data_IF_198496607115
#
_entry.id   IF_198496607115
#
_cell.length_a   1.000
_cell.length_b   1.000
_cell.length_c   1.000
_cell.angle_alpha   90.00
_cell.angle_beta   90.00
_cell.angle_gamma   90.00
#
_symmetry.space_group_name_H-M   'P 1'
#
loop_
_entity.id
_entity.type
_entity.pdbx_description
1 polymer ?
#
# COMPACT_ATOMS: atom_id res chain seq x y z
N UNK A 1 7.26 31.52 27.99
CA UNK A 1 6.59 31.20 26.94
C UNK A 1 7.33 30.28 26.12
N UNK A 2 6.73 28.74 26.68
CA UNK A 2 7.51 27.49 26.19
C UNK A 2 6.51 27.01 25.26
N UNK A 3 7.27 27.13 24.01
CA UNK A 3 7.19 26.63 22.37
C UNK A 3 6.90 25.18 22.52
N UNK A 4 5.84 24.49 21.81
CA UNK A 4 5.68 23.09 21.67
C UNK A 4 7.36 22.81 20.59
N UNK A 5 7.78 22.03 21.00
CA UNK A 5 8.93 21.49 20.45
C UNK A 5 7.71 20.78 19.06
N UNK A 6 7.38 21.17 17.90
CA UNK A 6 6.92 20.15 16.95
C UNK A 6 8.50 19.81 16.36
N UNK A 7 8.11 17.76 16.48
CA UNK A 7 9.17 16.71 16.03
C UNK A 7 9.50 17.21 14.42
N UNK A 8 10.46 18.21 14.38
CA UNK A 8 10.77 19.12 13.14
C UNK A 8 11.55 18.36 12.03
N UNK A 9 11.09 17.27 11.99
CA UNK A 9 12.23 15.90 10.69
C UNK A 9 11.05 14.94 10.69
N UNK A 10 10.53 14.70 9.82
CA UNK A 10 9.85 13.61 8.94
C UNK A 10 11.10 12.89 9.76
N UNK A 11 10.70 12.24 10.90
CA UNK A 11 11.35 10.76 11.13
C UNK A 11 11.68 10.13 9.46
N UNK A 12 13.44 9.45 9.04
CA UNK A 12 13.10 8.73 7.68
C UNK A 12 12.71 7.13 7.81
N UNK A 13 12.10 7.55 6.70
CA UNK A 13 10.95 6.56 5.82
C UNK A 13 12.04 5.85 5.17
N UNK A 14 11.75 4.33 5.18
CA UNK A 14 12.44 3.30 4.03
C UNK A 14 11.18 3.05 3.42
N UNK A 15 11.35 3.05 2.08
CA UNK A 15 10.28 2.84 1.22
C UNK A 15 10.37 1.65 0.52
N UNK A 16 10.19 0.34 0.29
CA UNK A 16 10.30 -0.76 0.00
C UNK A 16 9.12 -0.97 -1.81
N UNK A 17 9.32 -1.60 -2.77
CA UNK A 17 8.66 -1.58 -3.43
C UNK A 17 8.56 -3.14 -4.33
N UNK A 18 7.34 -3.86 -4.35
CA UNK A 18 7.58 -5.30 -4.76
C UNK A 18 6.29 -5.38 -6.10
N UNK A 19 7.09 -6.07 -7.02
CA UNK A 19 6.37 -5.80 -8.18
C UNK A 19 5.23 -6.82 -8.75
N UNK A 20 3.94 -7.41 -8.96
CA UNK A 20 3.44 -7.99 -8.71
C UNK A 20 2.36 -8.19 -10.65
N UNK A 21 2.56 -9.57 -10.37
CA UNK A 21 1.93 -9.86 -11.98
C UNK A 21 0.69 -9.46 -12.19
N UNK A 22 0.56 -8.86 -13.14
CA UNK A 22 -1.19 -8.33 -13.67
C UNK A 22 -2.31 -9.22 -13.34
N UNK A 23 -1.90 -10.40 -13.89
CA UNK A 23 -2.89 -11.30 -13.54
C UNK A 23 -3.89 -11.70 -11.83
N UNK A 24 -2.57 -11.35 -10.54
CA UNK A 24 -2.88 -11.24 -9.43
C UNK A 24 -3.67 -9.54 -8.68
N UNK A 25 -3.90 -8.60 -9.87
CA UNK A 25 -4.34 -7.33 -9.66
C UNK A 25 -5.68 -7.36 -9.06
N UNK A 26 -6.35 -7.67 -9.67
CA UNK A 26 -7.84 -7.50 -9.10
C UNK A 26 -8.26 -8.50 -7.96
N UNK A 27 -7.81 -9.68 -7.76
CA UNK A 27 -7.77 -9.94 -6.91
C UNK A 27 -6.83 -9.41 -5.50
N UNK A 28 -5.78 -9.01 -5.26
CA UNK A 28 -5.23 -8.08 -4.47
C UNK A 28 -6.22 -6.56 -4.47
N UNK A 29 -6.46 -5.94 -5.74
CA UNK A 29 -7.36 -4.96 -5.35
C UNK A 29 -8.29 -5.02 -4.50
N UNK A 30 -9.01 -6.11 -4.49
CA UNK A 30 -10.66 -6.39 -3.95
C UNK A 30 -10.11 -7.25 -2.95
N UNK A 31 -8.87 -7.88 -2.08
CA UNK A 31 -8.93 -8.14 -0.71
C UNK A 31 -8.18 -7.08 -0.10
N UNK A 32 -7.08 -6.59 -0.59
CA UNK A 32 -6.22 -5.50 0.43
C UNK A 32 -7.18 -4.24 0.52
N UNK A 33 -7.58 -3.58 -0.20
CA UNK A 33 -8.08 -2.43 0.01
C UNK A 33 -9.61 -2.29 -0.20
N UNK A 34 -10.24 -3.39 -0.60
CA UNK A 34 -11.52 -3.96 -0.90
C UNK A 34 -12.38 -2.88 -2.48
N UNK A 35 -11.53 -2.87 -3.23
CA UNK A 35 -11.46 -2.12 -4.23
C UNK A 35 -11.61 -3.33 -5.76
N UNK A 36 -12.89 -3.14 -6.16
CA UNK A 36 -13.54 -3.48 -7.69
C UNK A 36 -12.31 -3.19 -8.66
N UNK A 37 -11.78 -4.21 -9.61
CA UNK A 37 -11.09 -4.18 -10.61
C UNK A 37 -11.53 -5.14 -11.56
N UNK A 38 -11.91 -4.73 -12.94
CA UNK A 38 -12.19 -5.34 -13.75
C UNK A 38 -10.89 -5.48 -15.47
N UNK A 39 -10.71 -6.40 -15.77
CA UNK A 39 -9.72 -6.20 -17.03
C UNK A 39 -11.12 -6.78 -18.43
N UNK A 40 -11.15 -5.29 -19.49
CA UNK A 40 -11.73 -5.58 -20.26
C UNK A 40 -10.93 -5.21 -21.36
N UNK A 41 -11.42 -5.83 -22.44
CA UNK A 41 -10.49 -5.32 -23.97
C UNK A 41 -8.85 -5.00 -23.90
N UNK A 42 -8.40 -5.02 -23.05
CA UNK A 42 -6.86 -4.93 -22.86
C UNK A 42 -6.94 -3.19 -21.95
N UNK A 43 -8.24 -2.90 -21.10
CA UNK A 43 -8.02 -2.15 -20.49
C UNK A 43 -8.23 -2.25 -19.08
N UNK A 44 -7.80 -1.38 -17.88
CA UNK A 44 -8.74 -1.88 -16.25
C UNK A 44 -9.46 -0.73 -15.85
N UNK A 45 -10.67 -1.15 -15.52
CA UNK A 45 -11.34 0.00 -14.24
C UNK A 45 -11.26 0.02 -13.43
N UNK A 46 -11.49 0.62 -12.63
CA UNK A 46 -12.24 0.42 -11.37
C UNK A 46 -13.64 0.93 -11.50
N UNK A 47 -14.64 -0.39 -10.84
CA UNK A 47 -15.92 -0.40 -10.71
C UNK A 47 -16.65 0.56 -9.64
N UNK A 48 -17.55 1.22 -9.37
CA UNK A 48 -18.07 1.39 -7.82
C UNK A 48 -19.70 0.57 -8.15
N UNK A 49 -20.31 0.83 -6.91
CA UNK A 49 -21.60 0.47 -7.15
C UNK A 49 -22.48 1.21 -8.02
N UNK A 50 -23.23 1.11 -8.89
CA UNK A 50 -24.10 1.50 -9.43
C UNK A 50 -23.59 1.74 -11.21
N UNK A 51 -22.29 1.49 -11.11
CA UNK A 51 -22.13 1.37 -12.71
C UNK A 51 -21.05 2.29 -13.25
N UNK A 52 -20.60 3.41 -12.04
CA UNK A 52 -19.84 4.26 -12.53
C UNK A 52 -18.55 3.58 -12.68
N UNK A 53 -17.41 4.18 -13.60
CA UNK A 53 -16.39 3.34 -13.47
C UNK A 53 -14.98 4.72 -13.84
N UNK A 54 -13.76 4.32 -13.21
CA UNK A 54 -12.90 4.84 -13.74
C UNK A 54 -11.81 4.42 -14.52
N UNK A 55 -11.44 4.58 -15.67
CA UNK A 55 -9.94 4.18 -16.85
C UNK A 55 -8.97 5.26 -15.76
N UNK A 56 -7.82 4.22 -15.61
CA UNK A 56 -6.75 4.50 -14.83
C UNK A 56 -5.95 5.09 -16.41
N UNK A 57 -5.44 6.81 -16.02
CA UNK A 57 -4.53 7.52 -17.24
C UNK A 57 -3.49 8.51 -17.06
N UNK A 58 -2.49 8.14 -16.78
CA UNK A 58 -1.72 6.63 -17.19
C UNK A 58 -1.52 5.58 -16.06
N UNK A 59 -1.81 6.08 -14.99
CA UNK A 59 -1.86 5.49 -13.63
C UNK A 59 -2.77 5.89 -12.48
N UNK A 60 -2.98 4.94 -11.54
CA UNK A 60 -3.76 5.16 -10.77
C UNK A 60 -3.00 4.62 -9.28
N UNK A 61 -3.31 5.37 -8.35
CA UNK A 61 -2.80 4.71 -6.80
C UNK A 61 -4.18 4.75 -5.75
N UNK A 62 -4.11 3.04 -5.29
CA UNK A 62 -5.12 2.97 -3.86
C UNK A 62 -3.93 2.70 -3.21
N UNK A 63 -4.45 3.41 -2.24
CA UNK A 63 -4.47 3.70 -0.73
C UNK A 63 -4.94 3.19 0.29
N UNK A 64 -5.21 2.99 1.71
CA UNK A 64 -5.79 2.49 2.33
C UNK A 64 -6.13 1.34 2.67
N UNK A 65 -5.05 0.58 3.32
CA UNK A 65 -4.98 -0.93 2.50
C UNK A 65 -5.22 -1.48 4.66
N UNK A 66 -6.35 -2.95 4.29
CA UNK A 66 -6.79 -3.57 5.45
C UNK A 66 -5.66 -4.16 6.24
N UNK A 67 -6.00 -3.51 7.05
CA UNK A 67 -4.80 -3.70 8.46
C UNK A 67 -4.69 -5.80 8.87
N UNK A 68 -5.91 -5.99 8.80
CA UNK A 68 -5.94 -7.67 8.99
C UNK A 68 -5.38 -8.32 7.70
N UNK A 69 -4.95 -7.63 6.52
CA UNK A 69 -4.66 -8.67 5.28
C UNK A 69 -3.15 -8.14 5.12
N UNK A 70 -2.37 -7.11 6.04
CA UNK A 70 -1.36 -7.24 5.66
C UNK A 70 -0.09 -8.41 6.07
N UNK A 71 -0.61 -8.92 7.63
CA UNK A 71 0.28 -10.10 7.86
C UNK A 71 0.07 -11.52 6.51
N UNK A 72 -1.24 -11.48 6.39
CA UNK A 72 -0.83 -13.18 5.50
C UNK A 72 -0.57 -12.65 4.36
N UNK A 73 -0.75 -11.66 3.71
CA UNK A 73 0.09 -11.13 2.50
C UNK A 73 1.65 -11.02 2.41
N UNK A 74 1.83 -10.46 3.14
CA UNK A 74 3.02 -9.77 3.30
C UNK A 74 4.31 -10.40 4.30
N UNK A 75 3.53 -11.31 5.31
CA UNK A 75 4.18 -11.95 6.03
C UNK A 75 4.25 -10.70 7.52
N UNK A 76 4.45 -12.02 8.50
CA UNK A 76 4.30 -10.76 10.31
C UNK A 76 5.67 -10.26 10.27
N UNK A 77 6.67 -10.16 9.27
CA UNK A 77 7.88 -9.38 9.83
C UNK A 77 7.48 -7.93 8.94
N UNK A 78 7.28 -7.87 7.47
CA UNK A 78 6.04 -6.75 6.82
C UNK A 78 5.56 -5.77 7.37
N UNK A 79 4.74 -6.71 7.99
CA UNK A 79 3.75 -6.16 9.04
C UNK A 79 4.66 -5.33 10.45
N UNK A 80 4.95 -6.09 11.29
CA UNK A 80 6.07 -5.54 12.11
C UNK A 80 6.53 -4.09 11.89
N UNK A 81 7.50 -4.07 10.61
CA UNK A 81 8.00 -2.86 10.04
C UNK A 81 7.06 -1.99 9.93
N UNK A 82 5.78 -2.29 8.91
CA UNK A 82 5.08 -1.11 8.58
C UNK A 82 4.21 -0.86 10.24
N UNK A 83 3.95 -1.50 11.03
CA UNK A 83 3.64 -1.37 12.46
C UNK A 83 4.35 -0.17 13.35
N UNK A 84 5.63 -0.24 13.03
CA UNK A 84 6.69 0.33 13.88
C UNK A 84 6.70 2.29 13.29
N UNK A 85 5.67 2.18 12.12
CA UNK A 85 5.93 3.12 10.95
C UNK A 85 4.94 4.24 12.02
N UNK A 86 5.00 5.37 12.15
CA UNK A 86 4.57 6.40 13.20
C UNK A 86 3.08 6.89 12.18
N UNK A 87 3.43 6.88 11.04
CA UNK A 87 1.71 6.67 10.67
C UNK A 87 0.63 5.53 10.90
N UNK A 88 1.30 4.66 10.47
CA UNK A 88 0.24 3.51 10.87
C UNK A 88 0.08 3.67 12.38
N UNK A 89 0.78 4.00 13.02
CA UNK A 89 0.56 4.61 14.74
C UNK A 89 -0.65 5.04 15.05
N UNK A 90 -0.54 6.35 14.22
CA UNK A 90 -1.34 7.23 14.16
C UNK A 90 -2.87 6.82 13.92
N UNK A 91 -2.52 6.11 12.81
CA UNK A 91 -3.79 5.66 12.27
C UNK A 91 -4.75 4.94 12.70
N UNK A 92 -3.94 3.79 13.64
CA UNK A 92 -4.42 3.21 14.37
C UNK A 92 -5.37 4.04 16.08
N UNK A 93 -4.23 5.26 16.42
CA UNK A 93 -4.97 5.58 17.43
C UNK A 93 -6.15 6.50 16.89
N UNK A 94 -6.40 6.85 15.94
CA UNK A 94 -7.66 7.22 14.95
C UNK A 94 -8.50 6.24 15.09
N UNK A 95 -8.21 5.18 15.06
CA UNK A 95 -9.60 3.97 14.80
C UNK A 95 -9.55 3.47 13.85
N UNK A 96 -8.48 4.59 12.86
CA UNK A 96 -8.81 3.48 10.64
C UNK A 96 -8.59 1.94 11.47
N UNK A 97 -9.37 1.36 10.58
CA UNK A 97 -8.90 -0.23 10.46
C UNK A 97 -7.93 -0.11 8.82
N UNK A 98 -7.82 0.52 7.92
CA UNK A 98 -6.79 1.07 7.13
C UNK A 98 -5.79 1.85 7.21
N UNK A 99 -4.89 1.71 6.68
CA UNK A 99 -3.21 2.50 6.18
C UNK A 99 -3.39 2.68 4.89
N UNK A 100 -2.09 4.04 5.03
CA UNK A 100 -1.65 4.81 4.23
C UNK A 100 -0.13 4.14 3.59
N UNK A 101 0.33 3.47 4.57
CA UNK A 101 1.78 2.92 5.00
C UNK A 101 1.74 1.68 3.77
N UNK A 102 1.16 1.41 3.29
CA UNK A 102 1.26 0.01 1.76
C UNK A 102 -0.07 0.78 0.87
N UNK A 103 0.27 0.71 -0.19
CA UNK A 103 -0.48 1.43 -1.64
C UNK A 103 -0.12 0.52 -2.81
N UNK A 104 -0.63 0.88 -3.42
CA UNK A 104 -0.77 0.06 -4.84
C UNK A 104 -0.83 0.69 -6.15
N UNK A 105 0.37 0.87 -7.00
CA UNK A 105 0.45 1.55 -8.38
C UNK A 105 -0.46 0.61 -9.08
N UNK A 106 -1.32 1.49 -10.28
CA UNK A 106 -1.78 0.36 -11.36
C UNK A 106 -1.68 1.24 -12.25
N UNK A 107 -1.90 0.70 -13.41
CA UNK A 107 -1.60 1.31 -14.73
C UNK A 107 -3.46 0.89 -15.46
N UNK A 108 -3.56 1.68 -16.92
CA UNK A 108 -4.69 1.30 -17.45
C UNK A 108 -4.73 -0.33 -18.61
N UNK A 109 -3.27 -0.32 -18.69
CA UNK A 109 -3.21 -1.04 -19.36
C UNK A 109 -3.13 -2.86 -18.41
N UNK A 110 -4.50 -3.56 -18.97
CA UNK A 110 -4.71 -4.72 -18.49
C UNK A 110 -2.94 -5.95 -18.15
N UNK A 111 -2.14 -5.28 -19.43
CA UNK A 111 -0.81 -6.79 -19.39
C UNK A 111 0.02 -6.19 -18.66
N UNK A 112 0.19 -5.16 -18.23
CA UNK A 112 1.12 -4.04 -17.47
C UNK A 112 1.39 -4.78 -15.63
N UNK A 113 2.20 -5.12 -15.45
CA UNK A 113 2.05 -5.25 -14.05
C UNK A 113 1.55 -4.21 -12.63
N UNK A 114 1.59 -4.41 -11.77
CA UNK A 114 1.34 -3.44 -10.78
C UNK A 114 2.47 -3.08 -9.36
N UNK A 115 2.54 -2.30 -9.19
CA UNK A 115 3.99 -1.92 -7.84
C UNK A 115 3.20 -1.73 -6.17
N UNK A 116 3.40 -2.44 -5.52
CA UNK A 116 3.63 -1.90 -4.09
C UNK A 116 4.29 -1.49 -3.48
N UNK A 117 4.19 -0.23 -2.99
CA UNK A 117 4.82 0.08 -2.02
C UNK A 117 4.08 0.34 -0.70
N UNK A 118 5.55 0.35 0.19
CA UNK A 118 5.27 0.12 1.61
C UNK A 118 6.40 1.33 2.26
N UNK A 119 5.77 1.75 3.48
CA UNK A 119 6.26 2.48 3.89
C UNK A 119 6.85 1.89 4.83
N UNK A 120 8.21 1.87 5.30
CA UNK A 120 8.53 0.85 6.57
C UNK A 120 9.35 1.96 7.59
N UNK A 121 9.45 1.84 9.10
CA UNK A 121 10.22 2.40 9.76
C UNK A 121 11.71 2.15 9.56
N UNK A 122 12.69 2.94 9.70
CA UNK A 122 14.00 2.74 9.36
C UNK A 122 14.91 1.90 10.06
N UNK A 123 14.36 1.02 11.52
CA UNK A 123 15.31 0.08 11.95
C UNK A 123 15.29 -1.07 10.99
N UNK A 124 13.45 -1.45 11.00
CA UNK A 124 13.01 -2.13 10.45
C UNK A 124 13.34 -2.60 8.93
N UNK A 125 13.48 -1.54 8.48
CA UNK A 125 13.58 -1.37 6.82
C UNK A 125 14.77 -2.16 6.80
N UNK A 126 16.20 -2.16 7.62
CA UNK A 126 17.28 -2.34 7.29
C UNK A 126 17.83 -3.66 7.38
N UNK A 127 17.17 -4.03 8.31
CA UNK A 127 16.69 -5.99 8.44
C UNK A 127 16.36 -6.68 7.07
N UNK A 128 14.91 -6.14 7.01
CA UNK A 128 14.26 -6.30 5.72
C UNK A 128 14.81 -6.64 4.63
N UNK A 129 15.69 -5.49 3.95
CA UNK A 129 16.73 -4.91 2.92
C UNK A 129 17.98 -6.56 2.92
N UNK A 130 18.17 -6.48 4.17
CA UNK A 130 19.62 -7.00 3.89
C UNK A 130 18.57 -9.21 3.92
N UNK A 131 17.44 -9.04 4.10
CA UNK A 131 17.20 -10.85 3.88
C UNK A 131 16.11 -11.06 2.55
N UNK A 132 15.87 -9.60 1.47
CA UNK A 132 15.43 -9.98 0.58
C UNK A 132 17.11 -9.82 -0.38
N UNK A 133 18.01 -9.37 -0.73
CA UNK A 133 19.06 -8.87 -1.36
C UNK A 133 20.50 -9.53 -0.53
N UNK A 134 20.14 -10.50 0.50
CA UNK A 134 21.49 -10.94 1.16
C UNK A 134 21.60 -12.63 0.94
#
# INVERSE_FOLDING_TARGET
MTFPATDKYPKPRVFKSICVMANKIEHLAATLFGVHIESNAGLRYVFFPGGAKILPEPRLTLRGCLHREISPYFGMETYRAIAANPDFQEELKQGYDRTNCLWMVITGDASEAATFFLALAPREGTEVKNRLYG
#
